data_IF_837838362497
#
_entry.id   IF_837838362497
#
_cell.length_a   1.000
_cell.length_b   1.000
_cell.length_c   1.000
_cell.angle_alpha   90.00
_cell.angle_beta   90.00
_cell.angle_gamma   90.00
#
_symmetry.space_group_name_H-M   'P 1'
#
loop_
_entity.id
_entity.type
_entity.pdbx_description
1 polymer ?
#
# COMPACT_ATOMS: atom_id res chain seq x y z
N UNK A 1 -8.20 -66.66 -10.14
CA UNK A 1 -7.51 -66.10 -10.58
C UNK A 1 -7.70 -64.61 -10.83
N UNK A 2 -8.64 -63.65 -10.30
CA UNK A 2 -8.78 -62.73 -10.82
C UNK A 2 -8.20 -61.47 -10.63
N UNK A 3 -7.48 -61.20 -11.41
CA UNK A 3 -6.97 -59.62 -11.60
C UNK A 3 -8.27 -58.78 -11.76
N UNK A 4 -8.93 -58.32 -11.04
CA UNK A 4 -9.32 -56.96 -10.70
C UNK A 4 -8.60 -55.93 -12.10
N UNK A 5 -9.01 -55.67 -13.12
CA UNK A 5 -8.57 -54.80 -14.19
C UNK A 5 -9.25 -53.67 -13.38
N UNK A 6 -8.85 -52.81 -12.42
CA UNK A 6 -9.53 -51.62 -12.46
C UNK A 6 -10.29 -50.76 -14.08
N UNK A 7 -11.51 -50.56 -14.09
CA UNK A 7 -12.78 -49.68 -15.27
C UNK A 7 -11.62 -48.74 -15.88
N UNK A 8 -11.20 -48.49 -16.86
CA UNK A 8 -11.25 -47.05 -17.26
C UNK A 8 -11.82 -46.32 -16.77
N UNK A 9 -12.73 -46.02 -16.62
CA UNK A 9 -13.52 -45.27 -16.53
C UNK A 9 -13.88 -44.91 -14.79
N UNK A 10 -12.95 -46.20 -13.85
CA UNK A 10 -12.62 -45.27 -12.46
C UNK A 10 -11.19 -44.40 -12.59
N UNK A 11 -10.35 -44.77 -13.55
CA UNK A 11 -9.36 -44.27 -13.57
C UNK A 11 -9.53 -42.26 -14.00
N UNK A 12 -10.47 -42.71 -15.05
CA UNK A 12 -11.00 -41.37 -15.57
C UNK A 12 -11.46 -39.90 -14.35
N UNK A 13 -12.48 -40.66 -13.77
CA UNK A 13 -13.25 -40.46 -12.69
C UNK A 13 -12.34 -39.67 -11.48
N UNK A 14 -10.82 -40.43 -11.10
CA UNK A 14 -9.86 -39.59 -10.09
C UNK A 14 -9.07 -39.01 -11.11
N UNK A 15 -8.84 -38.60 -12.34
CA UNK A 15 -7.94 -37.88 -12.94
C UNK A 15 -8.55 -36.55 -13.02
N UNK A 16 -10.05 -36.84 -13.74
CA UNK A 16 -10.75 -35.68 -13.99
C UNK A 16 -11.21 -34.99 -12.66
N UNK A 17 -11.65 -35.41 -11.37
CA UNK A 17 -11.38 -34.71 -10.42
C UNK A 17 -10.13 -33.62 -9.54
N UNK A 18 -8.81 -34.48 -9.84
CA UNK A 18 -7.31 -34.39 -10.03
C UNK A 18 -7.49 -33.06 -10.69
N UNK A 19 -7.44 -32.95 -11.70
CA UNK A 19 -7.64 -31.96 -12.65
C UNK A 19 -8.87 -30.52 -12.26
N UNK A 20 -9.73 -31.08 -11.71
CA UNK A 20 -10.44 -29.70 -10.88
C UNK A 20 -9.78 -29.61 -9.53
N UNK A 21 -9.56 -30.13 -9.00
CA UNK A 21 -8.55 -29.34 -8.01
C UNK A 21 -7.80 -28.58 -8.23
N UNK A 22 -6.81 -28.93 -8.75
CA UNK A 22 -5.45 -28.41 -9.46
C UNK A 22 -6.05 -26.86 -9.93
N UNK A 23 -6.91 -26.88 -10.95
CA UNK A 23 -7.59 -25.77 -11.32
C UNK A 23 -8.27 -24.85 -10.64
N UNK A 24 -8.75 -25.41 -9.40
CA UNK A 24 -9.25 -24.36 -7.87
C UNK A 24 -8.43 -24.10 -7.80
N UNK A 25 -7.50 -24.71 -7.30
CA UNK A 25 -5.66 -24.15 -6.60
C UNK A 25 -4.91 -23.46 -7.01
N UNK A 26 -4.89 -23.45 -8.96
CA UNK A 26 -4.49 -22.53 -9.36
C UNK A 26 -5.27 -21.07 -9.78
N UNK A 27 -6.65 -21.05 -9.42
CA UNK A 27 -7.43 -20.10 -9.62
C UNK A 27 -7.46 -19.00 -8.34
N UNK A 28 -7.11 -19.83 -7.39
CA UNK A 28 -6.34 -18.94 -5.79
C UNK A 28 -4.91 -17.88 -6.20
N UNK A 29 -4.68 -17.70 -6.77
CA UNK A 29 -3.50 -16.77 -7.10
C UNK A 29 -4.36 -15.58 -6.89
N UNK A 30 -4.64 -15.28 -5.71
CA UNK A 30 -5.48 -13.71 -5.32
C UNK A 30 -4.16 -12.90 -5.67
N UNK A 31 -4.75 -12.28 -6.79
CA UNK A 31 -4.29 -10.56 -7.19
C UNK A 31 -3.73 -9.99 -6.29
N UNK A 32 -2.92 -9.67 -6.00
CA UNK A 32 -2.87 -8.56 -4.60
C UNK A 32 -3.31 -7.61 -5.63
N UNK A 33 -4.56 -6.76 -5.37
CA UNK A 33 -4.83 -4.92 -6.14
C UNK A 33 -4.01 -4.54 -5.30
N UNK A 34 -2.95 -3.70 -6.47
CA UNK A 34 -2.28 -2.80 -6.03
C UNK A 34 -2.77 -1.60 -5.76
N UNK A 35 -3.25 -0.47 -4.87
CA UNK A 35 -4.16 0.44 -4.74
C UNK A 35 -3.28 1.58 -4.78
N UNK A 36 -3.93 2.61 -5.48
CA UNK A 36 -3.16 4.44 -5.61
C UNK A 36 -3.19 4.58 -4.05
N UNK A 37 -1.98 5.32 -3.79
CA UNK A 37 -2.36 6.18 -2.43
C UNK A 37 -1.51 7.48 -2.88
N UNK A 38 -1.97 8.54 -2.29
CA UNK A 38 -1.49 9.55 -2.61
C UNK A 38 -1.46 10.47 -1.90
N UNK A 39 -0.20 11.43 -1.83
CA UNK A 39 0.24 11.91 0.13
C UNK A 39 0.08 13.82 -0.62
N UNK A 40 -0.15 14.59 -0.03
CA UNK A 40 0.50 16.11 -0.30
C UNK A 40 0.57 16.81 0.65
N UNK A 41 2.16 17.21 0.39
CA UNK A 41 2.71 18.01 1.79
C UNK A 41 2.39 19.90 1.70
N UNK A 42 1.51 19.88 2.91
CA UNK A 42 0.99 21.40 2.88
C UNK A 42 2.38 21.41 4.07
N UNK A 43 2.89 21.17 4.53
CA UNK A 43 3.95 21.75 5.45
C UNK A 43 5.13 22.38 4.51
N UNK A 44 6.06 23.16 6.04
CA UNK A 44 6.92 23.97 5.22
C UNK A 44 8.45 23.38 5.11
N UNK A 45 8.17 22.07 5.34
CA UNK A 45 9.76 21.47 5.63
C UNK A 45 9.48 19.43 4.32
N UNK A 46 10.61 19.09 3.96
CA UNK A 46 10.45 18.33 3.23
C UNK A 46 9.94 17.05 3.86
N UNK A 47 9.25 16.01 3.34
CA UNK A 47 8.90 14.60 4.14
C UNK A 47 8.94 13.70 3.61
N UNK A 48 9.53 12.28 3.95
CA UNK A 48 9.81 11.11 3.44
C UNK A 48 8.57 10.09 3.72
N UNK A 49 7.61 9.66 2.34
CA UNK A 49 7.14 8.71 2.65
C UNK A 49 7.61 7.32 2.75
N UNK A 50 7.52 6.26 3.64
CA UNK A 50 8.44 5.52 3.92
C UNK A 50 6.67 4.49 3.42
N UNK A 51 6.98 3.12 2.34
CA UNK A 51 5.89 2.30 2.40
C UNK A 51 6.89 0.90 1.70
N UNK A 52 6.73 -0.09 2.49
CA UNK A 52 7.51 -1.36 2.87
C UNK A 52 8.87 -0.52 2.21
N UNK A 53 9.55 -1.08 1.47
CA UNK A 53 11.02 -0.95 1.33
C UNK A 53 10.97 0.11 0.21
N UNK A 54 10.06 1.03 0.04
CA UNK A 54 10.25 2.04 -0.90
C UNK A 54 10.16 3.17 -0.19
N UNK A 55 11.41 3.97 -0.48
CA UNK A 55 11.16 5.98 0.57
C UNK A 55 10.64 6.64 -0.72
N UNK A 56 10.03 7.86 -1.07
CA UNK A 56 9.57 8.90 -1.89
C UNK A 56 9.58 10.03 -0.46
N UNK A 57 10.60 10.65 -1.11
CA UNK A 57 10.85 12.06 -0.71
C UNK A 57 9.60 13.24 -1.40
N UNK A 58 9.09 13.96 -0.80
CA UNK A 58 7.55 14.50 -1.07
C UNK A 58 8.16 16.25 0.12
N UNK A 59 8.47 17.11 -1.37
CA UNK A 59 8.76 18.52 -0.89
C UNK A 59 7.34 19.46 -0.67
N UNK A 60 7.44 20.48 0.07
CA UNK A 60 6.69 21.17 0.24
C UNK A 60 6.13 21.62 -0.80
N UNK A 61 4.57 21.51 -0.63
CA UNK A 61 3.60 22.13 -1.91
C UNK A 61 3.31 21.22 -2.50
N UNK A 62 4.53 19.85 -2.80
CA UNK A 62 4.03 18.64 -3.51
C UNK A 62 3.35 17.62 -3.26
N UNK A 63 3.03 17.02 -4.23
CA UNK A 63 2.42 15.96 -4.24
C UNK A 63 2.95 14.72 -4.64
N UNK A 64 2.56 13.18 -4.39
CA UNK A 64 2.88 12.06 -4.50
C UNK A 64 1.72 11.11 -4.34
N UNK A 65 1.77 10.18 -6.19
CA UNK A 65 1.05 9.46 -5.77
C UNK A 65 1.98 7.93 -5.83
N UNK A 66 1.53 6.72 -5.33
CA UNK A 66 2.30 5.24 -5.28
C UNK A 66 0.99 4.50 -5.25
N UNK A 67 1.88 3.21 -6.02
CA UNK A 67 0.44 2.33 -6.18
C UNK A 67 0.91 1.26 -5.09
N UNK A 68 0.66 0.61 -4.44
CA UNK A 68 1.38 -0.12 -3.27
C UNK A 68 -0.17 -1.34 -3.02
N UNK A 69 0.69 -2.25 -1.71
CA UNK A 69 -0.07 -3.47 -1.65
C UNK A 69 -0.15 -3.37 0.04
N UNK A 70 0.77 -2.52 0.68
CA UNK A 70 1.13 -2.44 2.10
C UNK A 70 -0.03 -1.72 2.61
N UNK A 71 -0.40 -2.12 3.73
CA UNK A 71 -1.55 -1.89 4.78
C UNK A 71 -0.96 -0.17 5.27
N UNK A 72 0.15 -0.17 5.87
CA UNK A 72 0.78 1.05 6.53
C UNK A 72 2.25 1.74 5.63
N UNK A 73 2.28 3.11 5.63
CA UNK A 73 3.23 3.76 5.53
C UNK A 73 3.91 4.50 7.24
N UNK A 74 4.93 5.22 6.50
CA UNK A 74 5.35 5.62 7.35
C UNK A 74 5.86 7.02 7.00
N UNK A 75 5.10 8.14 7.38
CA UNK A 75 5.84 9.40 7.18
C UNK A 75 6.64 10.36 7.94
N UNK A 76 8.09 10.49 7.57
CA UNK A 76 8.87 10.89 8.65
C UNK A 76 9.10 12.49 8.22
N UNK A 77 9.17 13.43 8.87
CA UNK A 77 9.78 14.69 8.69
C UNK A 77 11.20 14.79 8.36
N UNK A 78 11.99 15.72 7.34
CA UNK A 78 13.39 15.20 7.19
C UNK A 78 14.16 16.24 7.88
N UNK A 79 13.61 17.11 7.98
CA UNK A 79 14.66 18.34 8.02
C UNK A 79 14.42 18.66 10.08
N UNK A 80 13.80 17.82 10.54
CA UNK A 80 14.02 18.57 12.25
C UNK A 80 15.30 18.32 12.94
N UNK A 81 15.28 19.39 13.21
CA UNK A 81 16.78 19.80 14.05
C UNK A 81 16.81 18.12 15.08
N UNK A 82 18.38 17.46 15.17
CA UNK A 82 18.89 17.16 16.40
C UNK A 82 18.55 16.66 17.32
N UNK A 83 17.21 17.06 17.80
CA UNK A 83 16.48 16.62 18.93
C UNK A 83 15.83 15.78 19.02
N UNK A 84 15.40 15.22 17.72
CA UNK A 84 14.03 14.47 17.67
C UNK A 84 14.54 12.82 17.76
N UNK A 85 14.04 11.67 18.12
CA UNK A 85 14.48 10.83 17.89
C UNK A 85 13.67 10.06 16.43
N UNK A 86 14.38 9.20 15.91
CA UNK A 86 13.24 9.14 14.89
C UNK A 86 11.57 8.33 15.02
N UNK A 87 11.43 7.94 16.22
CA UNK A 87 10.31 7.76 16.46
C UNK A 87 9.26 8.84 16.94
N UNK A 88 10.00 9.81 16.99
CA UNK A 88 9.24 11.32 17.18
C UNK A 88 8.91 11.99 16.18
N UNK A 89 9.99 11.60 15.26
CA UNK A 89 9.59 12.07 13.51
C UNK A 89 8.87 11.90 12.65
N UNK A 90 8.23 10.71 13.32
CA UNK A 90 7.58 9.48 12.23
C UNK A 90 6.25 9.53 12.70
N UNK A 91 5.29 9.66 11.71
CA UNK A 91 4.02 8.91 12.07
C UNK A 91 3.06 7.89 11.30
N UNK A 92 3.02 6.82 11.67
CA UNK A 92 2.34 6.02 10.85
C UNK A 92 1.22 6.45 10.43
N UNK A 93 0.85 5.95 9.02
CA UNK A 93 -0.04 6.50 8.34
C UNK A 93 -0.89 5.18 7.74
N UNK A 94 -2.19 4.42 8.39
CA UNK A 94 -3.13 3.32 7.80
C UNK A 94 -3.63 3.80 6.67
N UNK A 95 -3.34 2.79 5.28
CA UNK A 95 -3.40 2.48 4.08
C UNK A 95 -4.56 2.65 3.44
N UNK A 96 -5.36 1.43 4.51
CA UNK A 96 -6.72 1.09 4.27
C UNK A 96 -7.72 2.28 4.21
N UNK A 97 -7.58 3.29 5.44
CA UNK A 97 -8.62 3.95 5.37
C UNK A 97 -8.26 5.14 5.01
N UNK A 98 -7.15 5.31 4.47
CA UNK A 98 -6.58 6.70 3.89
C UNK A 98 -5.96 6.20 2.53
N UNK A 99 -6.86 6.66 1.52
CA UNK A 99 -6.42 6.50 0.07
C UNK A 99 -5.94 7.77 -0.33
N UNK A 100 -6.19 8.98 -0.21
CA UNK A 100 -5.90 10.60 -0.32
C UNK A 100 -5.28 10.51 1.27
N UNK A 101 -4.65 11.50 1.35
CA UNK A 101 -3.84 12.02 3.03
C UNK A 101 -2.90 13.89 2.64
N UNK A 102 -3.05 14.26 3.37
CA UNK A 102 -2.41 15.70 4.02
C UNK A 102 -1.58 15.56 5.03
N UNK A 103 -0.44 16.49 4.50
CA UNK A 103 0.28 16.52 5.99
C UNK A 103 0.26 17.76 6.04
N UNK A 104 0.28 18.00 6.97
CA UNK A 104 0.10 19.94 7.54
C UNK A 104 1.22 20.32 8.25
N UNK A 105 2.58 19.46 8.37
CA UNK A 105 3.70 20.10 9.05
C UNK A 105 3.97 19.41 10.48
N UNK A 106 4.38 20.34 10.96
CA UNK A 106 4.93 19.75 12.48
C UNK A 106 4.18 21.30 13.43
N UNK A 107 3.19 20.93 13.85
CA UNK A 107 3.24 22.08 14.90
C UNK A 107 3.99 21.58 16.44
N UNK A 108 5.16 22.25 15.90
CA UNK A 108 5.60 23.04 17.64
C UNK A 108 6.48 21.11 17.98
N UNK A 109 5.59 20.13 17.37
CA UNK A 109 6.56 18.81 17.75
C UNK A 109 7.12 18.48 16.78
N UNK A 110 8.06 17.19 16.89
CA UNK A 110 8.50 16.74 15.99
C UNK A 110 7.86 15.70 14.72
N UNK A 111 6.47 15.38 15.03
CA UNK A 111 5.85 14.24 14.14
C UNK A 111 5.20 15.02 13.00
N UNK A 112 4.78 14.90 11.93
CA UNK A 112 4.10 15.58 11.36
C UNK A 112 2.52 15.16 11.21
N UNK A 113 1.84 16.42 10.93
CA UNK A 113 0.43 15.87 11.22
C UNK A 113 -0.38 15.29 10.39
N UNK A 114 -1.10 14.39 10.19
CA UNK A 114 -1.70 13.85 8.93
C UNK A 114 -3.28 13.89 9.08
N UNK A 115 -3.72 14.06 8.46
CA UNK A 115 -4.79 14.45 7.78
C UNK A 115 -5.93 14.18 6.62
N UNK A 116 -6.77 12.95 6.61
CA UNK A 116 -7.68 12.46 5.26
C UNK A 116 -8.01 13.69 4.90
N UNK A 117 -7.75 13.26 3.06
CA UNK A 117 -8.40 14.47 2.31
C UNK A 117 -9.57 14.27 2.71
N UNK A 118 -10.85 15.29 2.76
CA UNK A 118 -12.22 15.25 2.54
C UNK A 118 -13.25 15.06 0.78
N UNK A 119 -11.54 15.08 0.36
CA UNK A 119 -12.50 15.06 -1.59
C UNK A 119 -11.39 14.19 -2.29
N UNK A 120 -11.34 12.65 -1.96
CA UNK A 120 -10.04 12.18 -2.30
C UNK A 120 -10.22 12.64 -4.24
N UNK A 121 -10.95 12.73 -4.88
CA UNK A 121 -10.36 13.24 -6.25
C UNK A 121 -10.05 14.36 -6.53
N UNK A 122 -9.72 15.43 -5.49
CA UNK A 122 -9.21 16.70 -6.20
C UNK A 122 -8.04 16.66 -5.39
N UNK A 123 -7.36 15.32 -4.02
CA UNK A 123 -5.55 15.29 -4.37
C UNK A 123 -5.71 15.13 -5.26
N UNK A 124 -5.70 13.62 -5.88
CA UNK A 124 -5.27 13.04 -7.07
C UNK A 124 -5.05 14.17 -8.08
N UNK A 125 -6.00 14.83 -7.96
CA UNK A 125 -5.80 16.28 -9.41
C UNK A 125 -4.93 17.26 -9.01
N UNK A 126 -4.66 17.14 -7.98
CA UNK A 126 -3.75 18.27 -7.33
C UNK A 126 -2.27 17.65 -7.66
N UNK A 127 -2.25 16.37 -6.68
CA UNK A 127 -0.96 15.65 -7.05
C UNK A 127 -0.79 15.36 -8.50
N UNK A 128 -1.09 14.91 -9.56
CA UNK A 128 -0.65 14.49 -11.21
C UNK A 128 -0.36 16.28 -11.61
N UNK A 129 -0.87 17.66 -10.66
CA UNK A 129 -1.09 18.99 -11.52
C UNK A 129 0.78 18.95 -11.16
N UNK A 130 1.14 18.97 -10.07
CA UNK A 130 2.02 18.94 -9.26
C UNK A 130 3.60 17.89 -9.55
N UNK A 131 3.45 16.97 -10.45
CA UNK A 131 4.41 16.48 -11.14
C UNK A 131 4.87 16.95 -12.14
#
# INVERSE_FOLDING_TARGET
LGVKIMSKNFIYNIFGKLIVFAIIFLGFTATAFSKEICVTNFGKDPIAMIVGHSMQWVDPRRGRCINTNEIEALIQNIEVKDVCSFDEKTTTVDLVAYACFRVNGTSGQCSPEIENWEFPEDCEKRVKRTN
#
